data_IF_231518893705
#
_entry.id   IF_231518893705
#
_cell.length_a   1.000
_cell.length_b   1.000
_cell.length_c   1.000
_cell.angle_alpha   90.00
_cell.angle_beta   90.00
_cell.angle_gamma   90.00
#
_symmetry.space_group_name_H-M   'P 1'
#
loop_
_entity.id
_entity.type
_entity.pdbx_description
1 polymer ?
#
# COMPACT_ATOMS: atom_id res chain seq x y z
N UNK A 1 3.94 -46.42 0.51
CA UNK A 1 3.04 -45.48 0.79
C UNK A 1 3.47 -43.98 0.81
N UNK A 2 4.84 -43.70 1.15
CA UNK A 2 5.68 -42.68 1.34
C UNK A 2 6.58 -41.95 0.34
N UNK A 3 6.20 -42.41 -0.80
CA UNK A 3 6.63 -42.08 -2.20
C UNK A 3 5.57 -41.03 -2.68
N UNK A 4 4.14 -40.87 -2.32
CA UNK A 4 3.07 -40.35 -2.69
C UNK A 4 2.81 -38.86 -1.95
N UNK A 5 3.42 -39.08 -0.83
CA UNK A 5 3.36 -37.15 -0.32
C UNK A 5 4.20 -36.29 -1.07
N UNK A 6 5.60 -36.92 -1.03
CA UNK A 6 6.41 -35.96 -1.52
C UNK A 6 6.45 -35.20 -2.86
N UNK A 7 6.03 -36.22 -4.01
CA UNK A 7 5.30 -35.78 -5.03
C UNK A 7 4.42 -34.45 -4.87
N UNK A 8 3.50 -34.58 -3.88
CA UNK A 8 2.12 -33.65 -3.64
C UNK A 8 3.52 -32.41 -2.74
N UNK A 9 3.57 -32.39 -2.22
CA UNK A 9 4.56 -31.36 -1.78
C UNK A 9 5.49 -30.57 -2.58
N UNK A 10 5.86 -31.43 -3.60
CA UNK A 10 7.07 -30.92 -4.62
C UNK A 10 6.29 -30.22 -6.24
N UNK A 11 4.92 -30.52 -6.04
CA UNK A 11 4.00 -30.16 -6.75
C UNK A 11 3.14 -28.77 -6.64
N UNK A 12 3.04 -28.69 -5.25
CA UNK A 12 2.52 -27.43 -4.83
C UNK A 12 3.38 -26.54 -4.78
N UNK A 13 4.75 -26.70 -4.30
CA UNK A 13 5.66 -25.64 -4.48
C UNK A 13 6.26 -25.06 -5.36
N UNK A 14 5.94 -26.56 -7.14
CA UNK A 14 6.43 -25.87 -8.05
C UNK A 14 5.49 -24.90 -8.84
N UNK A 15 4.25 -24.88 -8.35
CA UNK A 15 3.40 -24.12 -8.59
C UNK A 15 2.97 -22.43 -8.16
N UNK A 16 3.46 -22.62 -7.08
CA UNK A 16 3.81 -21.34 -6.66
C UNK A 16 4.55 -20.94 -6.67
N UNK A 17 5.95 -21.19 -7.27
CA UNK A 17 6.72 -20.68 -7.59
C UNK A 17 6.57 -20.09 -9.44
N UNK A 18 5.94 -20.96 -9.99
CA UNK A 18 5.64 -21.07 -11.40
C UNK A 18 4.24 -19.77 -11.38
N UNK A 19 3.66 -19.53 -10.54
CA UNK A 19 2.82 -18.57 -10.90
C UNK A 19 3.26 -17.09 -10.05
N UNK A 20 4.72 -17.22 -9.39
CA UNK A 20 5.00 -15.88 -8.91
C UNK A 20 6.29 -15.32 -10.14
N UNK A 21 6.59 -16.30 -10.91
CA UNK A 21 7.84 -16.18 -12.30
C UNK A 21 7.21 -15.83 -13.70
N UNK A 22 5.37 -15.78 -13.73
CA UNK A 22 5.45 -15.33 -14.97
C UNK A 22 4.50 -13.83 -14.50
N UNK A 23 4.88 -13.30 -13.40
CA UNK A 23 4.08 -11.80 -12.87
C UNK A 23 5.82 -10.63 -13.08
N UNK A 24 6.25 -11.18 -13.96
CA UNK A 24 7.49 -9.45 -13.86
C UNK A 24 6.83 -8.15 -14.21
N UNK A 25 5.65 -7.81 -14.93
CA UNK A 25 4.96 -6.87 -14.76
C UNK A 25 3.65 -6.17 -13.74
N UNK A 26 3.21 -6.90 -13.15
CA UNK A 26 2.26 -6.93 -12.39
C UNK A 26 2.80 -6.39 -11.04
N UNK A 27 3.10 -5.30 -10.56
CA UNK A 27 3.08 -5.57 -8.86
C UNK A 27 3.14 -3.72 -8.47
N UNK A 28 2.37 -2.97 -7.57
CA UNK A 28 2.63 -2.00 -6.66
C UNK A 28 3.93 -1.81 -6.56
N UNK A 29 4.54 -0.83 -5.27
CA UNK A 29 5.72 -0.95 -4.58
C UNK A 29 6.04 -2.31 -4.41
N UNK A 30 6.94 -3.26 -4.82
CA UNK A 30 7.32 -4.19 -4.44
C UNK A 30 6.77 -4.99 -2.96
N UNK A 31 6.21 -6.14 -2.98
CA UNK A 31 5.91 -6.43 -1.60
C UNK A 31 7.26 -7.26 -1.23
N UNK A 32 7.55 -8.01 -1.85
CA UNK A 32 8.29 -9.04 -1.80
C UNK A 32 9.80 -8.63 -2.38
N UNK A 33 10.73 -9.86 -2.26
CA UNK A 33 12.26 -9.76 -3.03
C UNK A 33 12.49 -10.75 -4.03
N UNK A 34 11.17 -10.30 -5.04
CA UNK A 34 11.40 -11.64 -6.19
C UNK A 34 11.18 -10.24 -7.71
N UNK A 35 11.80 -10.76 -9.18
CA UNK A 35 11.03 -10.52 -10.19
C UNK A 35 11.67 -8.84 -10.01
N UNK A 36 12.83 -8.59 -9.43
CA UNK A 36 13.11 -7.02 -9.43
C UNK A 36 12.67 -6.34 -8.68
N UNK A 37 11.61 -6.45 -7.76
CA UNK A 37 11.05 -6.19 -6.41
C UNK A 37 12.28 -6.26 -5.31
N UNK A 38 12.46 -4.76 -4.81
CA UNK A 38 13.10 -4.92 -3.40
C UNK A 38 12.51 -5.04 -2.20
N UNK A 39 10.95 -5.15 -1.78
CA UNK A 39 10.14 -5.26 -0.83
C UNK A 39 9.76 -4.13 -0.51
N UNK A 40 9.73 -3.00 -1.49
CA UNK A 40 9.41 -1.47 -1.31
C UNK A 40 8.26 -0.87 -0.36
N UNK A 41 7.33 -1.78 -0.16
CA UNK A 41 6.41 -1.35 0.71
C UNK A 41 7.16 -1.67 2.44
N UNK A 42 7.76 -2.92 2.53
CA UNK A 42 8.15 -3.08 3.86
C UNK A 42 9.26 -1.76 4.26
N UNK A 43 10.16 -1.80 2.90
CA UNK A 43 10.62 -0.84 3.06
C UNK A 43 10.74 0.78 3.80
N UNK A 44 9.42 1.29 2.96
CA UNK A 44 9.00 2.61 2.79
C UNK A 44 8.35 2.42 4.64
N UNK A 45 7.61 1.43 5.24
CA UNK A 45 7.21 1.25 6.05
C UNK A 45 7.91 1.40 7.58
N UNK A 46 8.97 0.34 7.35
CA UNK A 46 9.86 0.68 8.20
C UNK A 46 10.76 1.77 8.52
N UNK A 47 11.24 2.94 7.39
CA UNK A 47 12.02 3.18 7.35
C UNK A 47 11.01 4.37 7.77
N UNK A 48 9.57 4.91 7.84
CA UNK A 48 8.73 5.86 8.37
C UNK A 48 8.52 5.57 10.07
N UNK A 49 8.05 4.23 10.12
CA UNK A 49 7.49 3.74 11.83
C UNK A 49 8.70 3.17 12.67
N UNK A 50 9.50 2.66 11.84
CA UNK A 50 10.64 1.92 13.30
C UNK A 50 11.48 2.48 13.88
N UNK A 51 11.31 2.22 14.93
CA UNK A 51 12.11 2.59 16.31
C UNK A 51 13.96 2.91 16.08
N UNK A 52 14.21 2.54 14.80
CA UNK A 52 15.61 2.93 14.33
C UNK A 52 15.55 3.93 12.82
N UNK A 53 14.12 4.22 12.93
CA UNK A 53 13.78 5.19 11.86
C UNK A 53 15.11 6.06 11.75
N UNK A 54 14.98 7.11 10.83
CA UNK A 54 16.11 7.72 10.83
C UNK A 54 14.88 9.35 10.70
N UNK A 55 15.05 9.98 12.12
CA UNK A 55 14.33 11.02 12.79
C UNK A 55 12.95 10.79 13.45
N UNK A 56 12.90 11.29 14.10
CA UNK A 56 11.72 11.12 15.30
C UNK A 56 10.19 10.48 15.18
N UNK A 57 10.32 9.27 15.46
CA UNK A 57 8.83 8.75 15.00
C UNK A 57 8.40 8.51 16.54
N UNK A 58 7.08 9.73 16.49
CA UNK A 58 6.38 9.46 18.10
C UNK A 58 5.66 8.24 18.23
N UNK A 59 6.00 7.61 19.06
CA UNK A 59 5.35 6.07 18.83
C UNK A 59 5.85 5.23 17.96
N UNK A 60 6.92 4.81 18.03
CA UNK A 60 7.66 4.05 16.67
C UNK A 60 7.20 2.70 17.13
N UNK A 61 7.38 2.18 15.91
CA UNK A 61 7.22 0.33 16.28
C UNK A 61 8.34 -0.35 16.76
N UNK A 62 7.96 -1.30 17.55
CA UNK A 62 9.21 -2.43 17.91
C UNK A 62 9.47 -3.52 17.08
N UNK A 63 10.44 -4.34 17.05
CA UNK A 63 10.81 -5.14 15.61
C UNK A 63 9.67 -6.24 15.35
N UNK A 64 9.38 -6.56 16.33
CA UNK A 64 8.43 -7.96 15.87
C UNK A 64 6.90 -7.40 15.45
N UNK A 65 6.61 -6.56 16.22
CA UNK A 65 5.39 -5.56 15.74
C UNK A 65 5.50 -5.11 14.41
N UNK A 66 6.71 -4.33 14.40
CA UNK A 66 6.80 -3.96 12.83
C UNK A 66 6.75 -4.93 11.89
N UNK A 67 7.50 -5.97 12.24
CA UNK A 67 7.65 -7.21 11.35
C UNK A 67 6.02 -7.46 11.00
N UNK A 68 5.12 -7.68 11.91
CA UNK A 68 3.85 -8.27 11.35
C UNK A 68 3.26 -7.09 10.85
N UNK A 69 3.32 -6.00 10.74
CA UNK A 69 3.02 -4.88 9.86
C UNK A 69 4.00 -4.54 8.37
N UNK A 70 5.03 -4.40 8.70
CA UNK A 70 5.40 -4.26 7.61
C UNK A 70 6.01 -5.44 6.56
N UNK A 71 6.13 -6.24 7.37
CA UNK A 71 6.41 -7.71 6.33
C UNK A 71 7.85 -8.28 7.17
N UNK A 72 8.27 -9.28 6.44
CA UNK A 72 9.40 -10.03 6.74
C UNK A 72 9.76 -10.77 5.66
N UNK A 73 11.46 -11.20 5.16
CA UNK A 73 11.83 -11.85 4.22
C UNK A 73 10.58 -12.82 3.88
N UNK A 74 10.31 -13.01 2.65
CA UNK A 74 9.33 -13.70 2.22
C UNK A 74 7.92 -13.80 2.89
N UNK A 75 7.33 -12.95 3.95
CA UNK A 75 6.19 -12.92 4.77
C UNK A 75 6.05 -11.35 3.84
N UNK A 76 4.74 -10.92 3.34
CA UNK A 76 3.24 -10.11 3.07
C UNK A 76 3.45 -8.85 3.93
N UNK A 77 3.25 -9.83 5.66
CA UNK A 77 2.92 -8.70 6.74
C UNK A 77 1.25 -8.56 6.10
N UNK A 78 1.08 -6.72 7.06
CA UNK A 78 -0.27 -6.32 7.05
C UNK A 78 0.07 -5.28 5.66
N UNK A 79 0.87 -4.71 5.50
CA UNK A 79 0.77 -3.58 4.45
C UNK A 79 0.79 -4.16 3.00
N UNK A 80 1.77 -5.29 2.78
CA UNK A 80 1.54 -6.42 1.55
C UNK A 80 0.54 -7.48 1.58
N UNK A 81 -0.43 -7.12 2.64
CA UNK A 81 -1.65 -8.37 2.17
C UNK A 81 -2.66 -7.98 0.99
N UNK A 82 -2.84 -6.84 0.61
CA UNK A 82 -3.42 -6.44 -0.93
C UNK A 82 -2.45 -7.72 -1.87
N UNK A 83 -1.45 -7.39 -2.12
CA UNK A 83 -0.71 -7.87 -3.35
C UNK A 83 -0.29 -9.39 -2.98
N UNK A 84 -0.87 -9.89 -1.77
CA UNK A 84 -0.72 -11.45 -1.50
C UNK A 84 -2.20 -12.07 -2.36
N UNK A 85 -1.49 -13.05 -3.41
CA UNK A 85 -2.62 -13.38 -4.27
C UNK A 85 -3.92 -14.34 -3.44
N UNK A 86 -3.56 -14.98 -2.28
CA UNK A 86 -5.08 -15.79 -1.70
C UNK A 86 -5.77 -14.61 -0.87
N UNK A 87 -5.37 -13.62 -0.98
CA UNK A 87 -6.29 -12.01 0.24
C UNK A 87 -7.38 -12.29 -1.04
N UNK A 88 -7.25 -11.94 -2.22
CA UNK A 88 -8.14 -11.37 -3.17
C UNK A 88 -8.60 -10.11 -3.70
N UNK A 89 -7.05 -9.01 -3.25
CA UNK A 89 -7.32 -7.64 -3.33
C UNK A 89 -6.27 -7.46 -4.65
N UNK A 90 -5.58 -8.15 -4.91
CA UNK A 90 -4.65 -8.01 -6.09
C UNK A 90 -5.22 -7.03 -7.00
N UNK A 91 -6.50 -7.14 -7.56
CA UNK A 91 -7.31 -6.49 -8.47
C UNK A 91 -8.24 -5.78 -8.32
N UNK A 92 -7.99 -5.01 -7.08
CA UNK A 92 -8.73 -3.98 -6.42
C UNK A 92 -8.26 -2.89 -6.75
N UNK A 93 -8.85 -2.19 -7.99
CA UNK A 93 -8.17 -0.19 -7.96
C UNK A 93 -8.55 0.76 -6.64
N UNK A 94 -9.18 0.32 -5.63
CA UNK A 94 -9.13 0.59 -5.04
C UNK A 94 -8.23 0.43 -3.88
N UNK A 95 -7.41 -0.60 -3.82
CA UNK A 95 -6.63 -1.04 -2.97
C UNK A 95 -5.34 -0.62 -3.32
N UNK A 96 -5.21 -0.06 -4.70
CA UNK A 96 -4.17 -0.02 -4.82
C UNK A 96 -4.11 1.91 -5.83
N UNK A 97 -5.31 2.27 -5.42
CA UNK A 97 -5.53 3.29 -6.29
C UNK A 97 -5.09 3.56 -7.97
N UNK A 98 -5.67 2.15 -8.43
CA UNK A 98 -5.09 2.19 -9.87
C UNK A 98 -6.19 2.64 -10.59
N UNK A 99 -6.41 2.79 -11.97
CA UNK A 99 -7.71 2.83 -13.07
C UNK A 99 -8.59 4.24 -13.09
N UNK A 100 -7.72 5.39 -12.31
CA UNK A 100 -7.86 6.59 -12.58
C UNK A 100 -7.46 6.89 -14.01
N UNK A 101 -7.33 6.60 -14.60
CA UNK A 101 -6.72 7.24 -16.32
C UNK A 101 -7.60 7.85 -16.85
N UNK A 102 -6.74 8.99 -17.10
CA UNK A 102 -7.92 10.23 -17.96
C UNK A 102 -6.82 10.77 -19.07
N UNK A 103 -6.75 10.83 -20.58
CA UNK A 103 -6.43 11.27 -21.28
C UNK A 103 -7.24 12.30 -21.94
N UNK A 104 -7.02 13.60 -22.81
CA UNK A 104 -7.90 14.85 -23.40
C UNK A 104 -7.57 14.31 -24.61
N UNK A 105 -7.62 13.20 -25.24
CA UNK A 105 -7.92 12.61 -26.56
C UNK A 105 -9.52 12.18 -26.78
N UNK A 106 -9.65 12.15 -28.30
CA UNK A 106 -11.04 11.89 -28.57
C UNK A 106 -11.66 10.37 -28.69
N UNK A 107 -12.48 10.08 -28.40
CA UNK A 107 -12.83 8.36 -27.90
C UNK A 107 -12.04 7.68 -27.11
N UNK A 108 -11.37 8.18 -25.99
CA UNK A 108 -10.94 7.90 -25.02
C UNK A 108 -11.42 6.83 -23.69
N UNK A 109 -11.72 6.29 -23.47
CA UNK A 109 -12.80 5.23 -23.09
C UNK A 109 -13.31 5.60 -21.55
N UNK A 110 -12.82 6.08 -21.28
CA UNK A 110 -13.19 6.80 -20.09
C UNK A 110 -13.22 8.72 -19.61
N UNK A 111 -14.10 8.90 -19.15
CA UNK A 111 -14.50 10.07 -18.66
C UNK A 111 -13.39 10.76 -17.71
N UNK A 112 -13.55 12.19 -17.81
CA UNK A 112 -12.39 12.73 -16.54
C UNK A 112 -12.87 12.45 -15.22
N UNK A 113 -14.65 12.60 -14.58
CA UNK A 113 -15.75 12.71 -13.94
C UNK A 113 -15.10 11.02 -13.69
N UNK A 114 -15.39 9.78 -14.47
CA UNK A 114 -15.30 8.78 -13.95
C UNK A 114 -13.56 8.26 -13.47
N UNK A 115 -12.72 8.95 -13.90
CA UNK A 115 -10.96 8.75 -13.27
C UNK A 115 -11.28 8.89 -12.54
N UNK A 116 -11.39 10.39 -11.98
CA UNK A 116 -11.70 11.19 -10.58
C UNK A 116 -12.20 10.17 -9.68
N UNK A 117 -13.80 9.27 -9.80
CA UNK A 117 -14.67 8.92 -8.66
C UNK A 117 -13.74 7.77 -8.68
N UNK A 118 -12.80 6.74 -9.09
CA UNK A 118 -12.17 6.19 -9.37
C UNK A 118 -10.85 6.29 -7.81
N UNK A 119 -10.60 7.36 -8.33
CA UNK A 119 -9.63 7.86 -7.18
C UNK A 119 -9.92 8.29 -6.13
N UNK A 120 -11.23 8.61 -6.07
CA UNK A 120 -12.05 9.14 -4.73
C UNK A 120 -12.45 7.84 -3.95
N UNK A 121 -13.12 6.71 -4.47
CA UNK A 121 -13.12 5.90 -4.33
C UNK A 121 -11.65 4.97 -3.33
N UNK A 122 -10.64 5.01 -3.66
CA UNK A 122 -9.37 5.14 -3.26
C UNK A 122 -9.13 5.68 -1.92
N UNK A 123 -9.53 6.97 -1.68
CA UNK A 123 -9.50 7.37 -1.10
C UNK A 123 -10.65 6.92 0.43
N UNK A 124 -11.80 7.23 -0.35
CA UNK A 124 -12.94 6.24 0.81
C UNK A 124 -12.49 4.84 1.60
N UNK A 125 -11.65 3.85 0.51
CA UNK A 125 -11.30 2.41 0.89
C UNK A 125 -10.32 2.82 2.19
N UNK A 126 -9.34 3.68 2.29
CA UNK A 126 -8.40 3.87 3.23
C UNK A 126 -9.24 4.68 4.42
N UNK A 127 -10.28 5.42 4.36
CA UNK A 127 -10.83 5.87 5.54
C UNK A 127 -11.41 4.97 5.92
N UNK A 128 -12.48 3.58 5.11
CA UNK A 128 -13.03 2.83 5.96
C UNK A 128 -12.37 1.91 6.63
N UNK A 129 -10.95 1.29 6.32
CA UNK A 129 -10.11 0.43 6.61
C UNK A 129 -9.39 1.21 8.27
N UNK A 130 -9.24 3.31 8.09
CA UNK A 130 -8.87 3.51 9.16
C UNK A 130 -10.06 3.22 10.40
N UNK A 131 -11.11 3.38 9.94
CA UNK A 131 -12.20 3.25 10.68
C UNK A 131 -12.50 2.02 11.42
N UNK A 132 -12.18 1.37 10.70
CA UNK A 132 -12.44 -0.29 11.46
C UNK A 132 -10.78 -0.81 11.97
N UNK A 133 -9.81 -0.23 11.74
CA UNK A 133 -8.71 -0.27 13.31
C UNK A 133 -9.36 0.55 14.23
N UNK A 134 -10.16 1.49 13.86
CA UNK A 134 -10.04 2.22 14.81
C UNK A 134 -11.51 1.48 15.88
N UNK A 135 -12.07 1.03 15.32
CA UNK A 135 -13.20 0.18 15.94
C UNK A 135 -12.22 -1.26 16.52
N UNK A 136 -11.85 -1.38 15.78
CA UNK A 136 -11.11 -2.69 16.31
C UNK A 136 -10.14 -2.46 17.79
N UNK A 137 -9.60 -1.57 17.58
CA UNK A 137 -9.20 -1.35 18.83
C UNK A 137 -9.63 -1.02 20.40
N UNK A 138 -10.69 -1.14 20.24
CA UNK A 138 -12.11 -1.59 21.35
C UNK A 138 -11.54 -2.44 22.43
N UNK A 139 -10.81 -4.00 21.57
CA UNK A 139 -10.30 -4.99 22.38
C UNK A 139 -9.34 -4.82 23.28
N UNK A 140 -8.65 -3.96 22.80
CA UNK A 140 -7.38 -3.73 23.47
C UNK A 140 -7.14 -3.36 25.14
N UNK A 141 -7.83 -2.24 25.17
CA UNK A 141 -7.82 -2.38 26.61
C UNK A 141 -9.25 -1.56 27.20
N UNK A 142 -9.93 -2.64 28.17
CA UNK A 142 -10.71 -2.36 28.80
C UNK A 142 -11.18 -0.80 29.16
N UNK A 143 -12.70 -0.40 29.74
CA UNK A 143 -13.17 1.05 30.00
C UNK A 143 -12.70 1.12 31.29
N UNK A 144 -11.83 0.13 32.12
CA UNK A 144 -11.00 0.33 33.04
C UNK A 144 -9.68 0.47 32.79
N UNK A 145 -8.96 0.53 31.64
CA UNK A 145 -7.54 1.03 31.53
C UNK A 145 -7.35 -0.66 31.63
N UNK A 146 -7.73 -1.86 31.76
CA UNK A 146 -6.56 -2.69 31.22
C UNK A 146 -6.42 -3.14 30.62
N UNK A 147 -4.98 -3.64 30.24
CA UNK A 147 -4.76 -4.66 28.88
C UNK A 147 -5.29 -5.93 28.44
N UNK A 148 -5.64 -5.72 27.68
CA UNK A 148 -5.85 -7.57 27.10
C UNK A 148 -4.89 -8.30 26.62
N UNK A 149 -4.23 -9.23 27.58
CA UNK A 149 -3.23 -10.28 27.09
C UNK A 149 -3.25 -10.68 25.65
N UNK A 150 -4.18 -11.58 25.88
CA UNK A 150 -4.77 -12.39 24.42
C UNK A 150 -4.92 -10.97 23.29
N UNK A 151 -5.54 -10.10 23.51
CA UNK A 151 -5.75 -9.66 22.55
C UNK A 151 -5.08 -8.40 21.80
N UNK A 152 -3.80 -8.48 22.84
CA UNK A 152 -3.13 -7.51 22.34
C UNK A 152 -1.43 -8.43 22.14
N UNK A 153 -1.91 -9.46 21.88
CA UNK A 153 -0.50 -10.20 21.28
C UNK A 153 -0.84 -10.44 19.80
N UNK A 154 1.16 -10.52 19.81
CA UNK A 154 1.26 -10.75 17.93
C UNK A 154 1.54 -12.42 18.08
N UNK A 155 1.38 -13.65 18.91
CA UNK A 155 1.53 -14.59 19.18
C UNK A 155 0.62 -15.46 19.31
N UNK A 156 0.60 -16.62 19.02
CA UNK A 156 0.77 -17.20 17.60
C UNK A 156 0.35 -15.83 16.47
N UNK A 157 1.56 -16.01 15.36
CA UNK A 157 1.68 -14.57 14.19
C UNK A 157 0.11 -14.38 13.64
N UNK A 158 -0.14 -13.09 13.39
CA UNK A 158 -1.27 -12.41 12.82
C UNK A 158 -1.26 -13.43 11.59
N UNK A 159 -2.49 -13.35 11.16
CA UNK A 159 -2.95 -13.98 9.57
C UNK A 159 -3.68 -13.03 9.25
N UNK A 160 -2.54 -12.72 8.10
CA UNK A 160 -4.14 -11.69 7.00
C UNK A 160 -4.36 -12.22 5.15
N UNK A 161 -5.68 -12.64 5.79
CA UNK A 161 -6.18 -13.65 4.79
C UNK A 161 -7.51 -12.66 4.13
N UNK A 162 -7.85 -11.25 4.54
CA UNK A 162 -8.99 -10.95 4.24
C UNK A 162 -9.80 -10.82 5.29
N UNK A 163 -10.12 -12.00 6.02
CA UNK A 163 -11.01 -12.26 6.97
C UNK A 163 -10.24 -11.88 8.19
N UNK A 164 -10.68 -10.86 8.96
CA UNK A 164 -10.40 -10.41 10.42
C UNK A 164 -11.03 -11.63 11.05
N UNK A 165 -10.33 -12.42 11.20
CA UNK A 165 -10.84 -13.68 12.50
C UNK A 165 -9.62 -13.66 13.52
N UNK A 166 -9.50 -12.42 14.40
CA UNK A 166 -8.42 -12.49 15.24
C UNK A 166 -8.33 -11.83 16.45
N UNK A 167 -6.94 -11.82 17.01
CA UNK A 167 -7.02 -10.88 18.09
C UNK A 167 -7.01 -9.08 17.81
N UNK A 168 -7.51 -8.60 18.66
CA UNK A 168 -7.52 -7.08 18.54
C UNK A 168 -6.13 -6.15 17.37
N UNK A 169 -4.95 -6.79 18.35
CA UNK A 169 -3.75 -6.26 18.03
C UNK A 169 -3.61 -6.36 16.21
N UNK A 170 -3.84 -7.81 15.88
CA UNK A 170 -3.76 -8.31 14.64
C UNK A 170 -4.83 -7.49 13.49
N UNK A 171 -6.17 -7.19 13.82
CA UNK A 171 -7.57 -6.49 13.66
C UNK A 171 -6.77 -5.28 12.79
N UNK A 172 -6.52 -4.37 14.09
CA UNK A 172 -5.94 -3.15 13.71
C UNK A 172 -4.71 -3.21 12.82
N UNK A 173 -3.63 -3.82 12.88
CA UNK A 173 -2.08 -3.79 12.71
C UNK A 173 -2.94 -4.54 10.55
N UNK A 174 -3.87 -5.34 10.51
CA UNK A 174 -4.20 -5.27 9.18
C UNK A 174 -5.11 -4.37 8.36
N UNK A 175 -5.79 -4.16 9.18
CA UNK A 175 -6.86 -2.60 8.38
C UNK A 175 -5.97 -1.27 8.26
N UNK A 176 -4.71 -1.22 9.49
CA UNK A 176 -3.41 -0.09 8.96
C UNK A 176 -2.90 -0.41 7.33
N UNK A 177 -2.72 -1.81 7.73
CA UNK A 177 -1.39 -2.30 7.03
C UNK A 177 -2.30 -1.56 4.76
N UNK A 178 -3.80 -2.02 5.00
CA UNK A 178 -4.66 -1.68 3.94
C UNK A 178 -4.13 -0.21 3.95
N UNK A 179 -4.49 0.47 4.70
CA UNK A 179 -4.41 1.74 4.80
C UNK A 179 -3.08 2.21 4.30
N UNK A 180 -2.02 1.98 4.36
CA UNK A 180 -0.69 2.02 4.23
C UNK A 180 -0.73 1.70 3.02
N UNK A 181 -0.99 0.41 2.61
CA UNK A 181 -0.82 -0.10 1.00
C UNK A 181 -1.11 0.69 0.32
N UNK A 182 -2.51 1.06 0.11
CA UNK A 182 -3.44 1.98 -0.97
C UNK A 182 -2.40 3.25 -0.68
N UNK A 183 -2.08 4.44 0.38
CA UNK A 183 -1.37 4.71 0.54
C UNK A 183 -0.32 5.14 -0.38
N UNK A 184 0.90 4.25 0.07
CA UNK A 184 1.90 4.25 -0.56
C UNK A 184 2.08 4.08 -2.03
N UNK A 185 0.80 3.05 -2.71
CA UNK A 185 0.45 3.13 -4.03
C UNK A 185 0.36 4.15 -4.82
N UNK A 186 -0.47 5.05 -4.04
CA UNK A 186 -1.20 6.47 -4.76
C UNK A 186 0.28 6.85 -4.69
N UNK A 187 1.30 6.95 -4.45
CA UNK A 187 2.48 7.80 -5.28
C UNK A 187 3.08 6.75 -6.01
N UNK A 188 3.41 5.78 -6.15
CA UNK A 188 4.26 5.21 -7.09
C UNK A 188 3.10 4.66 -8.30
N UNK A 189 1.41 5.01 -8.26
CA UNK A 189 0.79 4.65 -9.38
C UNK A 189 0.33 6.23 -10.34
N UNK A 190 -0.06 6.91 -9.47
CA UNK A 190 -0.26 8.14 -10.02
C UNK A 190 1.13 8.95 -10.56
N UNK A 191 0.57 10.10 -11.23
CA UNK A 191 1.81 11.39 -11.39
C UNK A 191 1.76 11.96 -10.37
N UNK A 192 1.36 11.97 -8.98
CA UNK A 192 1.82 13.34 -8.42
C UNK A 192 2.50 13.78 -7.88
N UNK A 193 4.06 12.96 -7.69
CA UNK A 193 5.39 13.39 -7.77
C UNK A 193 6.03 13.68 -8.65
N UNK A 194 5.60 13.02 -10.04
CA UNK A 194 6.24 13.26 -11.16
C UNK A 194 6.69 14.55 -11.84
N UNK A 195 8.16 14.20 -11.97
CA UNK A 195 8.92 15.84 -12.45
C UNK A 195 7.39 15.66 -14.67
N UNK A 196 7.66 16.83 -14.84
CA UNK A 196 6.74 16.80 -16.50
C UNK A 196 8.25 16.02 -17.39
N UNK A 197 7.83 14.96 -18.18
CA UNK A 197 8.70 14.00 -18.86
C UNK A 197 8.63 15.43 -20.13
N UNK A 198 10.11 14.73 -20.72
CA UNK A 198 10.43 15.19 -21.62
C UNK A 198 9.14 15.08 -22.78
N UNK A 199 9.70 16.15 -24.39
CA UNK A 199 8.57 15.91 -25.19
C UNK A 199 6.94 16.08 -25.11
N UNK A 200 6.39 15.90 -25.82
CA UNK A 200 4.55 16.33 -26.00
C UNK A 200 3.61 15.16 -25.27
N UNK A 201 3.10 15.48 -23.98
CA UNK A 201 2.58 14.78 -23.57
C UNK A 201 1.41 13.96 -24.14
N UNK A 202 1.70 12.49 -24.25
CA UNK A 202 0.65 11.33 -24.89
C UNK A 202 0.16 10.29 -23.77
N UNK A 203 -0.80 9.02 -24.01
CA UNK A 203 -0.61 8.72 -23.22
C UNK A 203 0.03 7.45 -22.75
N UNK A 204 1.12 7.29 -23.48
CA UNK A 204 2.47 6.34 -23.14
C UNK A 204 3.45 7.15 -22.64
N UNK A 205 3.33 9.07 -22.67
CA UNK A 205 4.48 9.68 -21.69
C UNK A 205 2.99 10.78 -21.35
N UNK A 206 2.51 10.59 -20.13
CA UNK A 206 1.52 11.53 -19.01
C UNK A 206 2.19 12.33 -18.28
N UNK A 207 1.82 13.60 -18.61
CA UNK A 207 2.68 14.81 -17.73
C UNK A 207 2.45 14.39 -16.34
N UNK A 208 3.56 15.10 -15.68
CA UNK A 208 3.80 14.63 -14.25
C UNK A 208 3.25 16.13 -13.03
N UNK A 209 2.77 15.97 -12.51
CA UNK A 209 2.25 17.37 -11.36
C UNK A 209 3.26 18.22 -10.54
N UNK A 210 4.58 17.29 -10.32
CA UNK A 210 5.58 18.06 -9.92
C UNK A 210 5.25 17.91 -8.26
N UNK A 211 4.33 17.83 -8.06
CA UNK A 211 4.57 17.76 -6.60
C UNK A 211 5.20 17.28 -5.39
N UNK A 212 5.94 18.31 -4.64
CA UNK A 212 6.53 17.28 -3.08
C UNK A 212 5.71 16.95 -2.21
N UNK A 213 6.20 16.24 -1.71
CA UNK A 213 5.27 15.25 -0.22
C UNK A 213 4.03 14.83 -0.46
N UNK A 214 3.87 14.56 0.95
CA UNK A 214 2.55 13.78 0.57
C UNK A 214 1.16 14.87 0.33
N UNK A 215 0.23 14.29 -0.67
CA UNK A 215 -0.70 14.78 -0.84
C UNK A 215 -2.05 15.31 -0.11
N UNK A 216 -2.38 16.55 0.20
CA UNK A 216 -3.36 17.47 0.84
C UNK A 216 -4.60 16.51 0.32
N UNK A 217 -4.45 16.32 -0.21
CA UNK A 217 -6.17 15.42 -0.65
C UNK A 217 -6.01 14.24 0.23
N UNK A 218 -5.18 13.64 -0.03
CA UNK A 218 -5.14 12.34 1.07
C UNK A 218 -5.58 12.24 2.47
N UNK A 219 -5.55 13.57 3.11
CA UNK A 219 -5.60 13.62 4.33
C UNK A 219 -6.92 13.08 5.16
N UNK A 220 -6.69 12.24 5.78
CA UNK A 220 -8.01 11.52 5.61
C UNK A 220 -8.78 11.76 7.21
N UNK A 221 -8.21 13.06 8.03
CA UNK A 221 -9.21 13.95 9.03
C UNK A 221 -9.97 14.58 8.57
N UNK A 222 -9.64 15.30 7.55
CA UNK A 222 -10.18 16.34 7.12
C UNK A 222 -11.23 15.56 5.42
N UNK A 223 -12.68 16.34 5.69
CA UNK A 223 -13.49 16.44 4.27
C UNK A 223 -12.20 16.20 2.69
N UNK A 224 -12.40 15.69 2.08
CA UNK A 224 -11.69 15.83 0.93
C UNK A 224 -11.24 17.50 0.22
N UNK A 225 -10.30 17.81 0.21
CA UNK A 225 -10.04 18.65 -0.25
C UNK A 225 -10.64 18.87 -1.63
N UNK A 226 -10.60 20.05 -2.54
CA UNK A 226 -10.80 19.93 -4.15
C UNK A 226 -9.89 19.11 -4.53
N UNK A 227 -10.70 18.12 -6.17
CA UNK A 227 -9.87 17.10 -6.76
C UNK A 227 -8.64 17.49 -6.93
N UNK A 228 -7.39 17.17 -7.16
CA UNK A 228 -6.24 17.59 -7.45
C UNK A 228 -6.30 17.74 -9.01
N UNK A 229 -6.04 19.12 -9.69
CA UNK A 229 -6.06 19.02 -11.04
C UNK A 229 -5.31 18.31 -11.73
N UNK A 230 -5.65 17.51 -13.03
CA UNK A 230 -4.87 16.68 -13.68
C UNK A 230 -3.95 15.33 -13.20
N UNK A 231 -4.65 15.15 -11.45
CA UNK A 231 -4.13 13.53 -11.01
C UNK A 231 -4.45 13.25 -11.59
N UNK A 232 -4.09 11.67 -12.20
CA UNK A 232 -4.28 10.57 -12.48
C UNK A 232 -3.60 9.43 -12.30
N UNK A 233 -4.50 7.80 -12.22
CA UNK A 233 -3.43 7.28 -12.21
C UNK A 233 -3.47 5.74 -13.40
N UNK A 234 -2.63 4.99 -13.21
CA UNK A 234 -2.42 4.01 -14.61
C UNK A 234 -3.24 3.10 -14.38
N UNK A 235 -4.40 2.67 -15.84
CA UNK A 235 -4.83 1.80 -15.76
C UNK A 235 -4.40 0.26 -15.78
N UNK A 236 -5.19 -0.26 -14.52
CA UNK A 236 -4.68 -1.52 -14.51
C UNK A 236 -5.57 -2.50 -14.34
N UNK A 237 -5.94 -3.62 -15.50
CA UNK A 237 -6.69 -4.66 -15.85
C UNK A 237 -6.08 -5.63 -15.99
N UNK A 238 -6.26 -6.66 -14.82
CA UNK A 238 -6.16 -8.03 -14.97
C UNK A 238 -7.47 -8.97 -14.99
N UNK A 239 -7.78 -9.60 -16.38
CA UNK A 239 -8.71 -10.25 -16.31
C UNK A 239 -8.22 -11.61 -16.38
N UNK A 240 -7.03 -11.43 -15.84
CA UNK A 240 -6.17 -13.17 -15.75
C UNK A 240 -4.36 -12.48 -16.16
N UNK A 241 -3.87 -12.44 -14.83
CA UNK A 241 -2.44 -12.11 -15.04
C UNK A 241 -1.84 -13.39 -16.12
N UNK A 242 -1.36 -12.93 -17.28
CA UNK A 242 -0.06 -12.33 -17.39
C UNK A 242 0.12 -10.63 -18.50
N UNK A 243 -0.33 -10.36 -18.38
CA UNK A 243 -0.62 -9.18 -19.62
C UNK A 243 -1.95 -7.90 -18.77
N UNK A 244 -0.93 -6.69 -17.96
CA UNK A 244 -1.50 -5.61 -17.35
C UNK A 244 -2.39 -4.63 -17.77
N UNK A 245 -2.21 -5.26 -19.08
CA UNK A 245 -2.50 -4.25 -20.64
C UNK A 245 -3.17 -4.61 -21.38
N UNK A 246 -4.52 -5.97 -21.58
CA UNK A 246 -5.26 -6.21 -22.02
C UNK A 246 -6.40 -5.80 -22.40
N UNK A 247 -7.00 -4.89 -20.94
CA UNK A 247 -7.90 -4.31 -20.76
C UNK A 247 -8.00 -2.60 -20.86
N UNK A 248 -6.49 -2.48 -21.24
CA UNK A 248 -5.79 -0.89 -21.24
C UNK A 248 -5.83 -0.32 -22.83
N UNK A 249 -6.08 -1.48 -23.83
CA UNK A 249 -5.97 -1.39 -25.57
C UNK A 249 -7.82 -0.56 -25.76
N UNK A 250 -7.92 0.45 -26.63
CA UNK A 250 -8.88 0.43 -27.13
C UNK A 250 -8.90 0.44 -28.74
N UNK A 251 -9.93 1.11 -28.83
CA UNK A 251 -10.18 1.52 -30.79
C UNK A 251 -10.01 0.43 -31.55
N UNK A 252 -10.61 0.76 -32.79
CA UNK A 252 -10.76 -0.44 -33.45
C UNK A 252 -9.67 -1.33 -33.80
N UNK A 253 -8.73 -1.01 -33.82
CA UNK A 253 -7.38 -1.93 -34.13
C UNK A 253 -6.40 -2.16 -33.03
N UNK A 254 -7.19 -1.69 -31.62
CA UNK A 254 -6.43 -2.51 -30.33
C UNK A 254 -5.54 -1.12 -29.83
N UNK A 255 -4.96 -0.43 -31.12
CA UNK A 255 -3.67 0.43 -31.26
C UNK A 255 -3.68 1.74 -30.22
N UNK A 256 -5.31 2.01 -30.02
CA UNK A 256 -5.42 3.50 -29.03
C UNK A 256 -4.96 2.74 -27.35
N UNK A 257 -3.92 3.40 -26.83
CA UNK A 257 -4.17 3.06 -25.78
C UNK A 257 -4.56 3.65 -24.26
N UNK A 258 -5.24 3.85 -23.19
CA UNK A 258 -5.19 3.76 -22.14
C UNK A 258 -3.87 4.71 -21.26
N UNK A 259 -3.77 5.51 -20.59
CA UNK A 259 -2.97 5.84 -19.89
C UNK A 259 -2.57 4.37 -18.93
N UNK A 260 -1.25 3.79 -19.00
CA UNK A 260 -1.39 1.91 -18.84
C UNK A 260 -0.55 2.51 -17.43
N UNK A 261 -0.98 1.60 -16.29
CA UNK A 261 -0.07 1.68 -15.19
C UNK A 261 1.33 1.54 -15.48
N UNK A 262 2.02 -0.08 -16.47
CA UNK A 262 3.52 0.22 -16.56
C UNK A 262 3.88 1.61 -16.90
N UNK A 263 2.95 2.79 -17.69
CA UNK A 263 3.80 4.11 -17.83
C UNK A 263 3.88 4.96 -16.70
N UNK A 264 3.25 4.85 -15.64
CA UNK A 264 2.93 5.45 -14.68
C UNK A 264 3.96 5.13 -13.50
N UNK A 265 4.12 3.93 -13.75
CA UNK A 265 4.36 3.30 -12.02
C UNK A 265 6.13 2.75 -12.00
N UNK A 266 6.33 3.20 -10.29
CA UNK A 266 7.14 3.33 -9.82
C UNK A 266 7.38 2.35 -8.92
N UNK A 267 7.45 1.44 -9.02
CA UNK A 267 7.02 0.19 -7.94
C UNK A 267 8.52 -0.81 -7.73
N UNK A 268 9.54 -0.42 -8.64
CA UNK A 268 10.82 -1.00 -8.45
C UNK A 268 11.86 -0.10 -8.25
N UNK A 269 12.97 -0.14 -7.05
CA UNK A 269 14.05 0.02 -6.76
C UNK A 269 14.68 0.22 -5.60
N UNK A 270 15.95 0.47 -5.14
CA UNK A 270 16.44 -0.20 -4.16
C UNK A 270 16.31 1.18 -3.18
N UNK A 271 15.41 0.98 -1.88
CA UNK A 271 15.67 1.55 -0.80
C UNK A 271 16.25 0.69 0.83
N UNK A 272 17.56 1.35 0.73
CA UNK A 272 18.73 1.20 1.69
C UNK A 272 19.03 2.56 2.50
N UNK A 273 20.33 2.92 2.97
CA UNK A 273 20.31 3.95 3.59
C UNK A 273 20.26 5.46 2.73
N UNK A 274 20.67 5.02 1.58
CA UNK A 274 19.95 6.15 0.90
C UNK A 274 18.88 5.29 -0.36
N UNK A 275 17.67 6.27 -1.27
CA UNK A 275 16.82 5.59 -1.98
C UNK A 275 17.95 5.57 -3.48
N UNK A 276 17.91 4.82 -4.50
CA UNK A 276 18.72 4.91 -5.44
C UNK A 276 17.35 4.97 -6.61
N UNK A 277 18.10 5.31 -7.20
CA UNK A 277 17.25 5.43 -8.83
C UNK A 277 16.27 4.06 -8.97
N UNK A 278 15.12 4.67 -9.41
CA UNK A 278 13.85 3.16 -9.92
C UNK A 278 14.23 2.72 -10.92
N UNK A 279 13.97 1.47 -11.49
CA UNK A 279 14.13 0.86 -12.58
C UNK A 279 13.15 0.50 -13.22
N UNK A 280 12.01 0.99 -12.92
CA UNK A 280 10.82 1.18 -14.24
C UNK A 280 11.14 2.41 -14.99
N UNK A 281 10.37 1.87 -16.07
CA UNK A 281 10.70 3.29 -16.99
C UNK A 281 10.33 4.58 -16.44
N UNK A 282 9.43 4.95 -16.06
CA UNK A 282 9.23 6.44 -15.18
C UNK A 282 9.55 6.30 -13.69
N UNK A 283 10.29 5.26 -13.14
CA UNK A 283 10.87 5.83 -11.60
C UNK A 283 12.00 5.97 -11.99
N UNK A 284 12.84 5.58 -13.27
CA UNK A 284 14.34 6.19 -13.68
C UNK A 284 14.79 7.28 -13.81
N UNK A 285 13.48 8.06 -14.52
CA UNK A 285 13.50 9.69 -14.82
C UNK A 285 13.31 10.05 -13.99
N UNK A 286 14.03 11.40 -13.68
CA UNK A 286 14.57 12.49 -13.19
C UNK A 286 13.96 12.55 -11.49
N UNK A 287 14.60 11.34 -10.74
CA UNK A 287 14.24 11.02 -9.57
C UNK A 287 12.99 10.76 -9.49
N UNK A 288 12.30 10.55 -10.27
CA UNK A 288 10.56 9.76 -9.59
C UNK A 288 10.49 9.06 -8.71
N UNK A 289 11.33 8.29 -8.77
CA UNK A 289 11.13 6.60 -7.67
C UNK A 289 11.86 7.39 -6.04
N UNK A 290 12.78 7.99 -6.30
CA UNK A 290 12.75 8.68 -5.00
C UNK A 290 11.76 9.70 -4.32
N UNK A 291 11.23 10.55 -5.64
CA UNK A 291 10.37 11.92 -5.00
C UNK A 291 9.05 10.81 -4.57
N UNK A 292 8.49 9.73 -4.83
CA UNK A 292 7.52 8.61 -4.47
C UNK A 292 8.00 8.16 -3.54
N UNK A 293 8.82 7.58 -3.05
CA UNK A 293 9.24 6.97 -1.40
C UNK A 293 9.33 7.85 -1.12
N UNK A 294 9.96 9.29 -1.03
CA UNK A 294 9.83 10.28 -0.01
C UNK A 294 8.82 11.06 0.47
N UNK A 295 7.71 10.93 -0.60
CA UNK A 295 6.18 11.70 -0.37
C UNK A 295 5.46 9.98 0.37
N UNK A 296 5.44 8.95 0.12
CA UNK A 296 5.10 8.19 0.51
C UNK A 296 5.82 7.59 1.79
N UNK A 297 7.09 7.67 2.54
CA UNK A 297 7.14 8.04 3.75
C UNK A 297 6.90 8.90 4.73
N UNK A 298 6.75 10.13 4.27
CA UNK A 298 6.23 11.07 4.71
C UNK A 298 4.95 10.52 4.96
N UNK A 299 4.34 10.49 3.74
CA UNK A 299 2.44 10.12 4.22
C UNK A 299 2.10 9.16 4.55
N UNK A 300 2.74 8.22 5.00
CA UNK A 300 2.63 7.19 5.72
C UNK A 300 2.97 7.35 7.62
N UNK A 301 4.02 8.45 7.53
CA UNK A 301 4.43 8.93 9.24
C UNK A 301 2.56 9.92 9.66
N UNK A 302 2.21 10.27 8.21
CA UNK A 302 1.08 11.38 8.29
C UNK A 302 -0.22 10.31 8.83
N UNK A 303 -0.18 8.91 8.15
CA UNK A 303 -1.54 7.71 8.52
C UNK A 303 -1.25 7.40 9.67
N UNK A 304 0.06 7.54 10.51
CA UNK A 304 0.35 6.79 11.72
C UNK A 304 -0.20 7.80 12.58
N UNK A 305 0.05 9.00 12.88
CA UNK A 305 -0.33 10.19 13.18
C UNK A 305 -1.79 10.07 13.11
N UNK A 306 -2.65 10.20 12.22
CA UNK A 306 -4.27 10.18 12.18
C UNK A 306 -4.27 9.05 12.66
N UNK A 307 -4.53 7.56 12.60
CA UNK A 307 -4.88 6.76 13.48
C UNK A 307 -4.84 7.47 14.82
N UNK A 308 -3.62 7.57 15.53
CA UNK A 308 -3.21 7.80 16.76
C UNK A 308 -4.53 9.10 17.88
N UNK A 309 -4.64 9.65 16.17
CA UNK A 309 -5.46 11.15 16.67
C UNK A 309 -6.59 10.34 16.99
N UNK A 310 -6.95 9.44 16.24
CA UNK A 310 -8.59 9.29 15.96
C UNK A 310 -8.75 8.05 16.82
N UNK A 311 -7.67 7.30 17.38
CA UNK A 311 -7.81 6.50 18.89
C UNK A 311 -8.30 7.49 20.23
N UNK A 312 -7.36 8.46 20.12
CA UNK A 312 -7.44 9.58 21.69
C UNK A 312 -9.07 10.36 21.19
N UNK A 313 -9.52 10.13 19.92
CA UNK A 313 -10.80 11.09 19.50
C UNK A 313 -12.15 10.32 20.12
N UNK A 314 -11.89 8.55 19.73
CA UNK A 314 -12.88 7.47 19.99
C UNK A 314 -12.90 7.24 21.36
N UNK A 315 -11.73 7.27 22.00
CA UNK A 315 -11.43 6.58 23.27
C UNK A 315 -11.04 7.48 24.19
N UNK A 316 -11.17 8.83 24.52
CA UNK A 316 -10.67 9.57 25.61
C UNK A 316 -9.14 9.84 25.57
N UNK A 317 -8.04 10.63 26.19
CA UNK A 317 -6.74 10.64 26.29
C UNK A 317 -6.26 9.59 26.70
N UNK A 318 -6.41 9.11 27.74
CA UNK A 318 -5.62 8.21 28.98
C UNK A 318 -5.94 6.04 28.26
N UNK A 319 -7.20 6.09 27.52
CA UNK A 319 -7.36 4.70 27.02
C UNK A 319 -6.49 5.11 25.85
N UNK A 320 -6.70 6.03 25.20
CA UNK A 320 -5.77 6.12 23.32
C UNK A 320 -4.73 5.89 23.45
N UNK A 321 -3.84 6.60 24.31
CA UNK A 321 -2.65 6.56 24.73
C UNK A 321 -2.24 5.32 24.76
N UNK A 322 -2.78 4.82 25.62
CA UNK A 322 -2.28 3.27 26.00
C UNK A 322 -2.53 2.06 25.34
N UNK A 323 -3.77 2.42 24.38
CA UNK A 323 -3.96 2.12 22.89
C UNK A 323 -2.53 1.96 22.09
N UNK A 324 -2.19 3.34 21.71
CA UNK A 324 -1.16 3.39 20.64
C UNK A 324 0.16 2.64 21.20
N UNK A 325 0.66 2.80 22.55
CA UNK A 325 1.52 2.08 23.34
C UNK A 325 1.36 0.20 22.67
N UNK A 326 0.03 0.10 23.50
CA UNK A 326 -0.06 -1.62 22.90
C UNK A 326 0.22 -2.17 21.39
N UNK A 327 -0.14 -0.57 20.40
CA UNK A 327 0.44 -1.25 19.14
C UNK A 327 1.38 -0.88 18.51
N UNK A 328 2.13 -0.59 19.35
CA UNK A 328 3.52 -0.80 18.79
C UNK A 328 4.40 -1.52 19.25
N UNK A 329 4.55 -1.90 21.03
CA UNK A 329 5.46 -2.69 21.63
C UNK A 329 5.05 -4.13 21.47
N UNK A 330 6.10 -4.53 21.70
CA UNK A 330 6.00 -6.09 21.24
C UNK A 330 5.67 -7.01 22.74
N UNK A 331 6.09 -6.53 23.72
CA UNK A 331 5.73 -6.77 25.40
C UNK A 331 4.64 -6.13 26.16
N UNK A 332 3.11 -5.63 25.59
CA UNK A 332 2.83 -4.42 25.85
C UNK A 332 2.29 -4.87 27.44
N UNK A 333 1.80 -5.88 27.72
CA UNK A 333 1.36 -6.44 28.87
C UNK A 333 2.34 -5.55 30.15
N UNK A 334 3.50 -5.57 30.09
CA UNK A 334 5.02 -5.09 30.44
C UNK A 334 5.19 -3.99 30.30
N UNK A 335 5.23 -3.25 29.11
CA UNK A 335 5.60 -2.06 28.65
C UNK A 335 4.93 -1.04 28.53
N UNK A 336 3.46 -1.11 29.02
CA UNK A 336 2.06 -0.17 28.65
C UNK A 336 1.33 -0.11 30.02
#
# INVERSE_FOLDING_TARGET
>A
MIGRWIATVLAVGASALAIFAAHENAAAFGTVQIAGQHAEHERITRRALGCDAAGPVEACFEADTLGVLAGKPLDFGAVGAPDNPTVGLLTNPSAHCDAGDYFDVAGYPQTKAAAQKTLESCRAWMKAHLDAAVVAARGLVSNKGKISSFQSSIAPSCVFAGRVAGRAKCTVIENFGIVLHAAQDFYSHTNWTDKQPAGAPTAENPPGLGNAGPAPWLDLRKMPAAFPKGLISGCFESASIPSEDRGCNYGPDGKLHRVKHAVLNKDKGVIGERIEPGTTPRGAQDGNFERAVTAATTDTRDKWATLQQALVKAYGKPRGEKMICVLTHDEPSKDC
#
